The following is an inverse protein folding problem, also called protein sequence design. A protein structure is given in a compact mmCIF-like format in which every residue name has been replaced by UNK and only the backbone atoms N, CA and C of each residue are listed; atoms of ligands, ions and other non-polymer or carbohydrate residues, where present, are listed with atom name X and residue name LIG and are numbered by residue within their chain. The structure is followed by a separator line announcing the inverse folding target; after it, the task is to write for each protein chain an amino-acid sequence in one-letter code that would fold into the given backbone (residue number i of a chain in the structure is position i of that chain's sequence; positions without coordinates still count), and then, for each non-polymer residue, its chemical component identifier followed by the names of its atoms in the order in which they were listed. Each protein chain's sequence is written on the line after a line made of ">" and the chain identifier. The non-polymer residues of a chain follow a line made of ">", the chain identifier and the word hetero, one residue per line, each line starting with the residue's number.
data_IF_034271470196
#
_entry.id   IF_034271470196
#
_cell.length_a   1.000
_cell.length_b   1.000
_cell.length_c   1.000
_cell.angle_alpha   90.00
_cell.angle_beta   90.00
_cell.angle_gamma   90.00
#
_symmetry.space_group_name_H-M   'P 1'
#
loop_
_entity.id
_entity.type
_entity.pdbx_description
1 polymer ?
#
# COMPACT_ATOMS: atom_id res chain seq x y z
N UNK A 1 -30.83 -35.81 -33.45
CA UNK A 1 -29.46 -35.31 -33.36
C UNK A 1 -29.73 -33.71 -33.82
N UNK A 2 -29.71 -33.14 -34.27
CA UNK A 2 -30.70 -31.94 -34.23
C UNK A 2 -30.95 -31.45 -33.05
N UNK A 3 -32.33 -31.65 -32.53
CA UNK A 3 -32.79 -31.11 -31.46
C UNK A 3 -31.51 -31.28 -30.40
N UNK A 4 -30.71 -31.86 -29.91
CA UNK A 4 -29.67 -32.16 -28.53
C UNK A 4 -28.53 -30.80 -28.97
N UNK A 5 -28.45 -30.37 -30.24
CA UNK A 5 -27.40 -29.43 -30.59
C UNK A 5 -28.12 -27.68 -31.00
N UNK A 6 -29.29 -28.02 -30.96
CA UNK A 6 -30.27 -27.01 -30.36
C UNK A 6 -30.16 -26.51 -29.13
N UNK A 7 -30.81 -27.74 -28.31
CA UNK A 7 -30.46 -27.37 -26.93
C UNK A 7 -29.26 -27.22 -25.71
N UNK A 8 -28.03 -28.13 -27.10
CA UNK A 8 -27.00 -27.41 -26.17
C UNK A 8 -26.16 -26.40 -26.10
N UNK A 9 -26.74 -25.63 -27.05
CA UNK A 9 -26.63 -24.04 -27.69
C UNK A 9 -26.91 -23.01 -27.10
N UNK A 10 -28.65 -23.57 -26.51
CA UNK A 10 -29.30 -22.62 -26.23
C UNK A 10 -29.06 -22.93 -24.59
N UNK A 11 -28.14 -24.01 -23.74
CA UNK A 11 -27.55 -23.80 -22.31
C UNK A 11 -26.39 -23.29 -22.80
N UNK A 12 -25.50 -23.49 -23.41
CA UNK A 12 -24.09 -23.08 -23.35
C UNK A 12 -24.44 -21.41 -23.53
N UNK A 13 -25.36 -20.60 -24.39
CA UNK A 13 -25.56 -19.19 -24.50
C UNK A 13 -26.38 -18.57 -23.14
N UNK A 14 -26.75 -19.56 -22.62
CA UNK A 14 -27.63 -18.92 -20.97
C UNK A 14 -26.51 -18.72 -19.87
N UNK A 15 -25.46 -19.99 -20.19
CA UNK A 15 -24.19 -19.90 -19.09
C UNK A 15 -23.42 -19.12 -19.42
N UNK A 16 -22.79 -18.36 -20.86
CA UNK A 16 -22.27 -17.41 -21.41
C UNK A 16 -22.98 -15.64 -21.16
N UNK A 17 -23.87 -15.50 -21.01
CA UNK A 17 -24.86 -14.54 -20.66
C UNK A 17 -24.34 -14.20 -19.21
N UNK A 18 -24.85 -14.97 -18.13
CA UNK A 18 -24.80 -15.21 -16.93
C UNK A 18 -23.14 -14.80 -16.34
N UNK A 19 -22.21 -15.60 -16.47
CA UNK A 19 -20.79 -15.25 -16.71
C UNK A 19 -20.25 -14.16 -17.00
N UNK A 20 -21.09 -13.48 -18.25
CA UNK A 20 -20.57 -12.04 -18.93
C UNK A 20 -21.32 -11.13 -17.66
N UNK A 21 -22.33 -11.63 -17.63
CA UNK A 21 -22.93 -10.09 -16.51
C UNK A 21 -22.29 -9.86 -15.50
N UNK A 22 -21.86 -11.04 -14.66
CA UNK A 22 -20.75 -11.55 -13.28
C UNK A 22 -20.00 -11.00 -13.42
N UNK A 23 -19.20 -10.67 -14.75
CA UNK A 23 -17.92 -10.47 -14.41
C UNK A 23 -18.00 -8.91 -14.05
N UNK A 24 -17.35 -8.41 -13.20
CA UNK A 24 -16.25 -7.58 -12.60
C UNK A 24 -16.26 -6.33 -14.33
N UNK A 25 -17.48 -5.48 -14.06
CA UNK A 25 -17.20 -4.73 -14.76
C UNK A 25 -15.98 -4.03 -14.86
N UNK A 26 -15.35 -4.09 -15.99
CA UNK A 26 -13.57 -3.76 -15.52
C UNK A 26 -13.31 -2.47 -15.11
N UNK A 27 -12.17 -2.53 -14.34
CA UNK A 27 -12.05 -0.88 -13.95
C UNK A 27 -11.36 -0.50 -15.22
N UNK A 28 -12.59 0.70 -15.37
CA UNK A 28 -12.30 1.56 -15.98
C UNK A 28 -10.98 2.57 -16.06
N UNK A 29 -10.35 2.70 -15.08
CA UNK A 29 -8.67 3.36 -14.71
C UNK A 29 -8.24 2.84 -13.25
N UNK A 30 -7.46 3.03 -12.85
CA UNK A 30 -6.72 3.32 -12.00
C UNK A 30 -7.17 3.67 -10.70
N UNK A 31 -7.92 2.71 -9.40
CA UNK A 31 -8.53 3.44 -8.56
C UNK A 31 -7.56 4.15 -7.61
N UNK A 32 -6.42 4.33 -7.33
CA UNK A 32 -5.90 5.48 -6.77
C UNK A 32 -4.95 6.21 -7.84
N UNK A 33 -4.59 7.10 -7.00
CA UNK A 33 -3.73 8.17 -7.79
C UNK A 33 -2.24 8.43 -7.21
N UNK A 34 -1.55 7.36 -6.95
CA UNK A 34 -0.44 6.97 -6.93
C UNK A 34 0.73 6.38 -8.34
N UNK A 35 1.79 7.05 -8.07
CA UNK A 35 2.77 7.30 -9.41
C UNK A 35 4.09 6.80 -9.12
N UNK A 36 4.49 6.33 -9.79
CA UNK A 36 6.24 5.48 -9.34
C UNK A 36 6.85 6.82 -8.77
N UNK A 37 7.89 6.68 -8.15
CA UNK A 37 8.35 7.96 -7.25
C UNK A 37 7.35 8.48 -6.26
N UNK A 38 6.62 7.94 -6.38
CA UNK A 38 5.74 8.63 -4.64
C UNK A 38 6.50 7.73 -3.72
N UNK A 39 6.19 8.13 -2.11
CA UNK A 39 6.84 7.38 -1.43
C UNK A 39 5.60 7.47 -0.45
N UNK A 40 5.26 5.98 -0.05
CA UNK A 40 3.92 5.41 0.52
C UNK A 40 4.41 4.39 1.58
N UNK A 41 3.47 4.76 3.08
CA UNK A 41 3.46 3.60 4.09
C UNK A 41 2.70 2.52 3.28
N UNK A 42 2.37 1.37 3.99
CA UNK A 42 2.08 -0.08 3.89
C UNK A 42 1.76 -0.34 5.13
N UNK A 43 0.89 -0.33 5.22
CA UNK A 43 -0.21 -1.92 6.40
C UNK A 43 0.37 -3.01 6.74
N UNK A 44 0.79 -3.80 7.61
CA UNK A 44 1.09 -4.42 8.34
C UNK A 44 0.20 -5.84 8.24
N UNK A 45 0.19 -6.71 7.87
CA UNK A 45 -0.60 -8.16 7.99
C UNK A 45 -0.95 -8.25 9.03
N UNK A 46 0.53 -8.56 10.31
CA UNK A 46 0.26 -8.83 11.08
C UNK A 46 -0.72 -7.76 12.26
N UNK A 47 -1.89 -8.88 13.05
CA UNK A 47 -2.34 -8.21 13.90
C UNK A 47 -1.98 -7.77 15.11
N UNK A 48 -0.75 -6.70 15.40
CA UNK A 48 0.01 -6.73 16.69
C UNK A 48 -0.71 -5.57 17.59
N UNK A 49 -1.24 -6.19 19.12
CA UNK A 49 -1.88 -5.16 19.79
C UNK A 49 -1.05 -3.80 20.17
N UNK A 50 -1.34 -2.73 20.03
CA UNK A 50 -0.94 -1.39 20.43
C UNK A 50 0.09 -1.09 19.41
N UNK A 51 0.93 -1.83 18.46
CA UNK A 51 1.93 -1.40 17.76
C UNK A 51 1.45 0.02 16.36
N UNK A 52 2.13 0.36 16.22
CA UNK A 52 1.94 1.24 14.72
C UNK A 52 1.72 0.26 13.69
N UNK A 53 0.55 0.20 12.77
CA UNK A 53 0.59 -0.94 11.85
C UNK A 53 1.22 -0.77 10.30
N UNK A 54 1.55 1.05 10.03
CA UNK A 54 1.98 1.61 8.94
C UNK A 54 3.67 1.51 8.94
N UNK A 55 4.25 0.93 7.97
CA UNK A 55 5.85 0.65 8.08
C UNK A 55 6.27 1.25 6.76
N UNK A 56 7.17 1.89 7.39
CA UNK A 56 7.91 2.96 6.68
C UNK A 56 7.31 4.07 5.49
N UNK A 57 8.11 5.09 4.84
CA UNK A 57 7.61 5.66 3.64
C UNK A 57 8.89 4.61 2.66
N UNK A 58 8.38 4.11 1.79
CA UNK A 58 8.69 3.01 0.83
C UNK A 58 8.38 3.67 -0.44
N UNK A 59 9.63 3.59 -1.36
CA UNK A 59 9.61 4.20 -2.90
C UNK A 59 8.84 3.88 -3.69
N UNK A 60 7.59 3.78 -4.48
CA UNK A 60 7.33 3.31 -5.42
C UNK A 60 7.50 3.44 -6.44
N UNK A 61 8.07 1.75 -7.20
CA UNK A 61 8.39 1.52 -8.12
C UNK A 61 7.85 1.22 -9.77
N UNK A 62 6.40 0.65 -9.13
CA UNK A 62 5.34 0.49 -10.49
C UNK A 62 3.72 0.65 -9.44
N UNK A 63 3.12 1.05 -10.55
CA UNK A 63 1.49 1.27 -10.10
C UNK A 63 0.79 0.34 -10.95
N UNK A 64 -0.13 -0.15 -10.84
CA UNK A 64 -1.61 -0.81 -11.65
C UNK A 64 -2.88 -0.50 -10.97
N UNK A 65 -3.83 -0.77 -11.65
CA UNK A 65 -5.05 0.04 -11.29
C UNK A 65 -5.33 -0.10 -9.93
N UNK A 66 -4.75 -1.12 -9.27
CA UNK A 66 -5.51 -1.58 -8.06
C UNK A 66 -4.62 -1.92 -6.64
N UNK A 67 -3.07 -1.65 -7.46
CA UNK A 67 -2.10 -2.70 -6.32
C UNK A 67 -0.67 -1.94 -6.85
N UNK A 68 0.35 -1.72 -5.79
CA UNK A 68 1.69 -1.10 -6.21
C UNK A 68 3.03 -2.24 -5.93
N UNK A 69 4.04 -1.60 -6.55
CA UNK A 69 4.84 -2.53 -6.33
C UNK A 69 6.29 -1.21 -5.74
N UNK A 70 6.70 -1.52 -4.36
CA UNK A 70 7.75 -0.98 -3.58
C UNK A 70 9.15 -1.56 -3.94
N UNK A 71 10.00 -1.00 -3.60
CA UNK A 71 11.25 -0.95 -3.85
C UNK A 71 11.67 -2.62 -3.00
N UNK A 72 11.14 -1.97 -1.64
CA UNK A 72 11.87 -3.22 -0.62
C UNK A 72 11.23 -4.13 -0.58
N UNK A 73 9.89 -4.73 -1.36
CA UNK A 73 9.04 -5.87 -1.56
C UNK A 73 8.73 -6.35 -2.88
N UNK A 74 8.89 -7.44 -3.17
CA UNK A 74 8.81 -8.10 -4.78
C UNK A 74 7.49 -8.28 -4.55
N UNK A 75 6.59 -9.04 -4.00
CA UNK A 75 5.10 -8.51 -3.89
C UNK A 75 4.30 -7.44 -4.07
N UNK A 76 3.48 -7.34 -4.68
CA UNK A 76 2.21 -6.18 -5.18
C UNK A 76 1.42 -6.01 -3.97
N UNK A 77 1.07 -4.54 -3.24
CA UNK A 77 -0.10 -4.34 -2.60
C UNK A 77 -0.95 -3.62 -2.63
N UNK A 78 -1.77 -4.25 -2.44
CA UNK A 78 -3.39 -3.75 -2.97
C UNK A 78 -3.75 -2.24 -2.51
N UNK A 79 -3.96 -1.37 -3.09
CA UNK A 79 -3.77 -0.22 -2.75
C UNK A 79 -4.71 0.17 -1.24
N UNK A 80 -5.56 -0.40 -0.70
CA UNK A 80 -6.17 -0.29 0.31
C UNK A 80 -5.67 -0.27 1.86
N UNK A 81 -4.44 -1.30 1.04
CA UNK A 81 -3.56 -1.08 2.32
C UNK A 81 -2.55 -0.08 2.61
N UNK A 82 -2.25 1.17 1.64
CA UNK A 82 -1.98 1.79 1.60
C UNK A 82 -1.79 3.31 1.09
N UNK A 83 -1.05 3.78 1.95
CA UNK A 83 -1.35 5.35 2.30
C UNK A 83 -0.14 6.50 1.80
N UNK A 84 -0.18 7.30 0.99
CA UNK A 84 1.02 8.37 0.72
C UNK A 84 1.54 9.05 1.21
N UNK A 85 2.73 9.04 1.59
CA UNK A 85 3.28 9.94 1.85
C UNK A 85 3.22 11.94 1.86
N UNK A 86 2.99 12.62 2.69
CA UNK A 86 3.14 14.04 2.40
C UNK A 86 4.41 14.60 2.16
N UNK A 87 5.69 13.83 2.62
CA UNK A 87 6.89 14.53 2.66
C UNK A 87 7.78 13.44 1.99
N UNK A 88 8.53 13.93 1.27
CA UNK A 88 9.66 13.22 0.70
C UNK A 88 10.78 13.04 2.09
N UNK A 89 11.54 11.39 2.26
CA UNK A 89 12.05 11.29 4.33
C UNK A 89 13.42 12.34 3.93
N UNK A 90 13.21 12.86 2.96
CA UNK A 90 14.76 13.75 3.18
C UNK A 90 14.54 15.42 2.95
N UNK A 91 13.38 15.91 3.14
CA UNK A 91 12.67 17.23 3.42
C UNK A 91 12.86 17.05 5.04
N UNK A 92 12.97 16.38 5.84
CA UNK A 92 13.01 16.15 7.46
C UNK A 92 13.74 16.81 7.80
N UNK A 93 14.08 17.84 7.87
CA UNK A 93 15.08 18.62 9.04
C UNK A 93 15.17 18.23 10.31
N UNK A 94 15.45 17.25 11.00
CA UNK A 94 15.37 16.96 12.32
C UNK A 94 15.81 18.53 12.91
N UNK A 95 15.17 19.70 14.02
CA UNK A 95 15.76 20.14 14.69
C UNK A 95 16.23 19.55 16.17
N UNK A 96 17.39 19.32 16.10
CA UNK A 96 17.60 18.65 17.30
C UNK A 96 17.98 20.11 18.32
N UNK A 97 17.02 19.80 19.20
CA UNK A 97 17.10 20.85 20.12
C UNK A 97 18.03 21.06 21.02
N UNK A 98 19.52 21.51 20.77
CA UNK A 98 20.60 21.45 21.30
C UNK A 98 20.20 22.21 22.59
N UNK A 99 19.69 20.87 24.16
CA UNK A 99 19.69 21.43 25.23
C UNK A 99 21.42 21.60 25.70
N UNK A 100 21.72 22.47 25.83
CA UNK A 100 22.61 23.17 26.21
C UNK A 100 23.21 22.04 27.58
N UNK A 101 24.14 21.31 27.46
CA UNK A 101 24.88 20.36 28.52
C UNK A 101 26.03 21.38 29.58
N UNK A 102 25.05 21.95 30.19
CA UNK A 102 26.40 22.55 31.39
C UNK A 102 26.54 21.68 32.35
N UNK A 103 28.01 20.99 32.21
CA UNK A 103 28.59 20.24 33.05
C UNK A 103 28.94 21.47 34.06
N UNK A 104 28.39 21.38 35.37
CA UNK A 104 28.56 21.62 36.64
C UNK A 104 28.87 20.13 37.14
N UNK A 105 30.35 19.89 37.80
CA UNK A 105 30.83 19.47 38.24
C UNK A 105 31.89 20.05 39.25
N UNK A 106 31.18 20.34 40.48
CA UNK A 106 31.77 20.82 41.27
C UNK A 106 31.54 19.96 42.94
N UNK A 107 31.68 18.95 42.89
CA UNK A 107 32.10 18.36 44.23
C UNK A 107 33.55 18.33 44.81
N UNK A 108 33.90 19.17 45.37
CA UNK A 108 35.45 18.76 46.59
C UNK A 108 34.75 19.67 47.57
N UNK A 109 34.31 18.34 48.51
CA UNK A 109 34.57 19.02 50.63
C UNK A 109 36.39 18.76 51.06
N UNK A 110 36.46 19.83 51.68
CA UNK A 110 37.48 19.65 52.87
C UNK A 110 38.17 21.26 52.93
N UNK A 111 37.92 21.71 54.37
CA UNK A 111 37.85 21.55 56.08
C UNK A 111 37.08 22.43 56.77
#
# INVERSE_FOLDING_TARGET
>A
ITSYLVALGKQLNKIGKHVFGTRSRGLDGPVHNIQPGDYVYVKSLAEKTLEPQWEGPFQVLLTSFTAIKIKEQSAWIHHTRVKKAHRSPWKSQWKITQVHSSSNTSDSISE
#
